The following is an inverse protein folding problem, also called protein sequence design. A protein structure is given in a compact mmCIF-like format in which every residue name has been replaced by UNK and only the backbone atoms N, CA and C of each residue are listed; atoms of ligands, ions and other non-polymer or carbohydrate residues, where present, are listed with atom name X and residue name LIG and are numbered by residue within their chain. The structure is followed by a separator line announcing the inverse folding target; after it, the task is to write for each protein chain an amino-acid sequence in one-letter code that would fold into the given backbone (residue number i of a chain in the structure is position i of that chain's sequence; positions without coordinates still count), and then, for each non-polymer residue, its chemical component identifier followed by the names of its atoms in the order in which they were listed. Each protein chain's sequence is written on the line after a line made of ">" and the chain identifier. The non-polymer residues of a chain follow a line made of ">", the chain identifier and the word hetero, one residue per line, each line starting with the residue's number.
data_IF_135839310456
#
_entry.id   IF_135839310456
#
_cell.length_a   1.000
_cell.length_b   1.000
_cell.length_c   1.000
_cell.angle_alpha   90.00
_cell.angle_beta   90.00
_cell.angle_gamma   90.00
#
_symmetry.space_group_name_H-M   'P 1'
#
loop_
_entity.id
_entity.type
_entity.pdbx_description
1 polymer ?
#
# COMPACT_ATOMS: atom_id res chain seq x y z
N UNK A 1 -1.29 1.58 26.29
CA UNK A 1 -2.68 1.01 25.69
C UNK A 1 -2.35 -0.89 25.78
N UNK A 2 -3.59 -1.04 26.24
CA UNK A 2 -3.24 -2.86 26.55
C UNK A 2 -3.97 -3.31 26.32
N UNK A 3 -4.45 -3.35 24.70
CA UNK A 3 -5.77 -4.35 24.07
C UNK A 3 -4.50 -5.63 23.68
N UNK A 4 -5.13 -6.54 23.58
CA UNK A 4 -4.75 -8.30 23.36
C UNK A 4 -4.30 -8.07 21.25
N UNK A 5 -3.47 -8.29 20.84
CA UNK A 5 -3.51 -7.71 19.70
C UNK A 5 -2.81 -9.34 18.89
N UNK A 6 -3.61 -9.61 17.83
CA UNK A 6 -3.00 -10.48 16.94
C UNK A 6 -2.90 -10.51 15.73
N UNK A 7 -1.62 -10.54 15.66
CA UNK A 7 -1.19 -9.86 13.99
C UNK A 7 -1.13 -11.05 12.99
N UNK A 8 -1.66 -11.04 11.96
CA UNK A 8 -1.86 -11.77 11.04
C UNK A 8 -1.29 -11.12 9.62
N UNK A 9 -0.38 -12.53 8.77
CA UNK A 9 0.51 -12.38 7.83
C UNK A 9 1.10 -13.71 6.84
N UNK A 10 0.93 -12.96 5.75
CA UNK A 10 1.05 -14.07 4.52
C UNK A 10 2.31 -14.56 4.47
N UNK A 11 3.02 -13.89 4.77
CA UNK A 11 4.75 -14.93 4.89
C UNK A 11 5.20 -14.88 6.49
N UNK A 12 6.49 -15.72 5.96
CA UNK A 12 7.35 -15.79 7.34
C UNK A 12 7.38 -14.27 8.18
N UNK A 13 7.73 -13.52 7.79
CA UNK A 13 7.95 -12.57 8.43
C UNK A 13 7.47 -11.20 7.91
N UNK A 14 6.54 -10.34 8.97
CA UNK A 14 6.14 -8.86 8.02
C UNK A 14 7.15 -7.66 7.20
N UNK A 15 7.05 -7.03 7.06
CA UNK A 15 7.31 -5.73 6.26
C UNK A 15 8.54 -6.23 5.07
N UNK A 16 7.32 -7.06 4.13
CA UNK A 16 8.21 -7.68 2.82
C UNK A 16 8.91 -6.74 1.92
N UNK A 17 10.08 -6.46 1.27
CA UNK A 17 10.60 -5.19 0.52
C UNK A 17 11.85 -4.78 1.48
N UNK A 18 11.81 -4.78 2.84
CA UNK A 18 12.72 -4.32 3.98
C UNK A 18 13.89 -5.30 4.21
N UNK A 19 15.44 -4.99 4.81
CA UNK A 19 15.92 -5.96 5.08
C UNK A 19 15.73 -6.77 5.93
N UNK A 20 16.15 -7.97 5.47
CA UNK A 20 15.66 -9.38 6.06
C UNK A 20 15.81 -9.43 7.69
N UNK A 21 17.48 -9.10 8.01
CA UNK A 21 17.71 -8.74 9.41
C UNK A 21 16.96 -7.88 10.29
N UNK A 22 16.38 -6.94 9.83
CA UNK A 22 15.77 -5.37 10.16
C UNK A 22 14.58 -6.31 9.98
N UNK A 23 13.68 -7.00 9.35
CA UNK A 23 12.23 -7.74 9.54
C UNK A 23 12.38 -8.45 10.47
N UNK A 24 13.33 -9.20 11.00
CA UNK A 24 13.62 -10.05 11.97
C UNK A 24 13.55 -9.35 13.52
N UNK A 25 14.44 -8.42 13.30
CA UNK A 25 14.55 -7.27 14.92
C UNK A 25 13.24 -6.86 15.02
N UNK A 26 12.64 -6.31 14.17
CA UNK A 26 11.26 -5.95 14.22
C UNK A 26 10.19 -6.62 14.93
N UNK A 27 9.85 -8.18 14.09
CA UNK A 27 9.01 -9.37 14.29
C UNK A 27 9.26 -9.59 15.98
N UNK A 28 10.46 -9.88 16.61
CA UNK A 28 11.31 -9.87 17.91
C UNK A 28 10.44 -9.26 18.89
N UNK A 29 10.99 -7.53 18.81
CA UNK A 29 10.39 -6.45 19.32
C UNK A 29 8.84 -6.66 19.29
N UNK A 30 8.04 -6.90 18.34
CA UNK A 30 6.81 -7.13 18.33
C UNK A 30 6.07 -8.06 19.64
N UNK A 31 6.77 -9.54 19.32
CA UNK A 31 6.43 -10.30 20.24
C UNK A 31 7.10 -10.28 21.20
N UNK A 32 7.95 -9.53 21.74
CA UNK A 32 8.70 -9.00 23.20
C UNK A 32 7.24 -7.82 24.05
N UNK A 33 6.81 -7.07 23.12
CA UNK A 33 5.68 -6.06 23.67
C UNK A 33 4.28 -6.94 23.67
N UNK A 34 4.33 -8.22 23.87
CA UNK A 34 3.12 -9.14 23.70
C UNK A 34 2.09 -8.66 22.48
N UNK A 35 2.58 -8.65 21.68
CA UNK A 35 1.47 -8.44 20.36
C UNK A 35 1.72 -10.55 19.67
N UNK A 36 0.88 -10.55 19.55
CA UNK A 36 0.91 -12.28 19.29
C UNK A 36 1.15 -12.36 17.32
N UNK A 37 2.03 -12.94 16.90
CA UNK A 37 2.39 -13.23 15.35
C UNK A 37 1.56 -14.46 15.00
N UNK A 38 0.65 -13.86 13.66
CA UNK A 38 0.66 -15.43 12.95
C UNK A 38 1.10 -15.26 11.43
N UNK A 39 2.84 -15.74 11.63
CA UNK A 39 3.12 -15.85 9.84
C UNK A 39 2.18 -17.05 9.35
N UNK A 40 2.38 -16.30 8.24
CA UNK A 40 1.66 -17.55 7.39
C UNK A 40 0.36 -18.08 7.37
N UNK A 41 -0.39 -17.01 7.67
CA UNK A 41 -1.78 -17.21 7.69
C UNK A 41 -2.84 -16.55 7.56
N UNK A 42 -3.86 -16.83 6.55
CA UNK A 42 -4.93 -15.98 6.41
C UNK A 42 -6.46 -16.41 6.88
N UNK A 43 -6.92 -15.42 6.79
CA UNK A 43 -8.29 -15.25 7.54
C UNK A 43 -9.22 -15.35 6.10
N UNK A 44 -10.29 -16.56 6.45
CA UNK A 44 -10.98 -17.21 5.44
C UNK A 44 -12.62 -16.91 5.64
N UNK A 45 -12.57 -16.84 6.86
CA UNK A 45 -14.04 -16.13 7.03
C UNK A 45 -14.14 -15.39 8.34
N UNK A 46 -15.08 -14.29 8.35
CA UNK A 46 -15.21 -13.14 9.89
C UNK A 46 -16.45 -13.53 9.60
N UNK A 47 -17.04 -13.75 11.12
CA UNK A 47 -18.69 -13.61 11.51
C UNK A 47 -18.73 -12.53 12.85
N UNK A 48 -19.99 -11.99 12.37
CA UNK A 48 -20.21 -10.84 13.40
C UNK A 48 -21.14 -11.97 14.27
N UNK A 49 -20.72 -11.66 15.86
CA UNK A 49 -21.56 -12.27 16.82
C UNK A 49 -22.24 -11.37 17.60
N UNK A 50 -22.74 -11.81 19.23
CA UNK A 50 -22.61 -10.44 20.09
C UNK A 50 -21.43 -10.54 21.38
N UNK A 51 -20.86 -11.35 20.91
CA UNK A 51 -19.56 -11.24 21.91
C UNK A 51 -18.48 -10.54 21.19
N UNK A 52 -18.81 -10.08 20.00
CA UNK A 52 -17.54 -9.80 18.97
C UNK A 52 -17.31 -10.32 17.52
N UNK A 53 -15.97 -9.56 16.93
CA UNK A 53 -15.77 -10.77 15.16
C UNK A 53 -15.33 -11.79 15.71
N UNK A 54 -15.84 -13.34 15.55
CA UNK A 54 -15.73 -14.70 15.27
C UNK A 54 -14.60 -14.58 13.71
N UNK A 55 -13.55 -15.36 14.16
CA UNK A 55 -12.42 -15.06 13.34
C UNK A 55 -12.04 -16.59 12.62
N UNK A 56 -12.20 -17.17 11.35
CA UNK A 56 -11.60 -18.65 10.90
C UNK A 56 -10.16 -18.10 10.49
N UNK A 57 -9.30 -18.90 9.88
CA UNK A 57 -8.01 -19.00 9.78
C UNK A 57 -8.11 -19.92 8.51
N UNK A 58 -7.38 -20.29 7.77
CA UNK A 58 -6.69 -21.51 6.67
C UNK A 58 -6.50 -22.39 7.66
N UNK A 59 -5.60 -22.46 8.39
CA UNK A 59 -5.65 -23.26 9.76
C UNK A 59 -6.40 -24.01 10.17
N UNK A 60 -8.06 -23.79 9.96
CA UNK A 60 -8.92 -23.83 10.71
C UNK A 60 -9.01 -23.66 12.16
N UNK A 61 -8.51 -22.51 12.79
CA UNK A 61 -8.04 -21.91 13.98
C UNK A 61 -9.43 -20.88 14.01
N UNK A 62 -9.92 -20.66 15.22
CA UNK A 62 -10.96 -19.47 15.60
C UNK A 62 -10.55 -18.86 16.56
N UNK A 63 -10.64 -17.63 16.19
CA UNK A 63 -10.94 -16.74 17.40
C UNK A 63 -11.86 -15.51 17.91
N UNK A 64 -11.78 -14.63 18.38
CA UNK A 64 -12.37 -13.46 18.62
C UNK A 64 -11.95 -12.28 18.74
N UNK A 65 -12.24 -11.44 18.42
CA UNK A 65 -11.95 -10.18 17.94
C UNK A 65 -12.76 -8.95 18.37
N UNK A 66 -12.88 -7.91 19.39
CA UNK A 66 -13.31 -7.00 18.98
C UNK A 66 -13.55 -6.12 17.89
N UNK A 67 -12.81 -6.02 17.28
CA UNK A 67 -11.97 -5.29 16.38
C UNK A 67 -11.37 -5.83 15.01
N UNK A 68 -11.60 -5.42 13.87
CA UNK A 68 -10.39 -6.56 13.29
C UNK A 68 -9.90 -5.02 11.96
N UNK A 69 -8.62 -4.86 11.73
CA UNK A 69 -8.38 -4.08 11.24
C UNK A 69 -7.81 -4.61 9.78
N UNK A 70 -8.21 -4.14 8.68
CA UNK A 70 -7.34 -4.84 7.46
C UNK A 70 -6.44 -3.40 6.94
N UNK A 71 -5.21 -3.89 6.99
CA UNK A 71 -3.81 -3.32 6.73
C UNK A 71 -3.29 -4.10 5.27
N UNK A 72 -4.04 -4.35 4.47
CA UNK A 72 -3.57 -5.48 3.43
C UNK A 72 -3.18 -5.01 1.81
N UNK A 73 -3.49 -3.53 2.27
CA UNK A 73 -2.88 -2.66 0.95
C UNK A 73 -3.59 -1.41 0.15
N UNK A 74 -3.12 -0.66 -0.90
CA UNK A 74 -3.88 0.27 -1.29
C UNK A 74 -3.93 0.14 -2.72
N UNK A 75 -5.49 0.62 -3.26
CA UNK A 75 -5.35 0.25 -4.66
C UNK A 75 -5.34 1.60 -5.25
N UNK A 76 -4.92 1.81 -6.13
CA UNK A 76 -4.81 3.60 -7.22
C UNK A 76 -7.07 3.37 -7.94
N UNK A 77 -7.20 4.53 -6.54
CA UNK A 77 -8.31 5.34 -6.94
C UNK A 77 -8.66 5.67 -8.29
N UNK A 78 -8.95 5.25 -9.47
CA UNK A 78 -9.32 5.66 -10.55
C UNK A 78 -10.83 5.22 -11.19
N UNK A 79 -11.84 4.34 -10.18
CA UNK A 79 -12.59 3.64 -10.45
C UNK A 79 -13.75 4.87 -10.90
N UNK A 80 -13.91 6.30 -10.25
CA UNK A 80 -14.78 6.72 -10.27
C UNK A 80 -14.58 8.33 -11.30
N UNK A 81 -13.38 8.14 -11.89
CA UNK A 81 -12.82 9.14 -12.71
C UNK A 81 -13.51 9.29 -14.25
N UNK A 82 -13.82 7.88 -14.32
CA UNK A 82 -14.80 7.56 -16.14
C UNK A 82 -13.63 8.09 -17.01
N UNK A 83 -12.01 7.84 -16.93
CA UNK A 83 -11.34 7.62 -17.87
C UNK A 83 -11.03 6.72 -19.21
N UNK A 84 -12.24 6.18 -19.76
CA UNK A 84 -12.42 5.13 -20.36
C UNK A 84 -12.82 6.51 -21.65
N UNK A 85 -13.86 7.26 -21.16
CA UNK A 85 -14.27 7.86 -22.17
C UNK A 85 -13.26 9.00 -22.45
N UNK A 86 -12.33 9.09 -22.15
CA UNK A 86 -11.25 10.04 -22.40
C UNK A 86 -10.23 9.18 -23.15
N UNK A 87 -10.25 8.08 -22.80
CA UNK A 87 -9.36 7.15 -23.56
C UNK A 87 -7.80 7.01 -22.92
N UNK A 88 -7.69 7.44 -21.29
CA UNK A 88 -6.69 7.14 -20.89
C UNK A 88 -6.34 5.84 -20.06
N UNK A 89 -5.76 4.87 -20.48
CA UNK A 89 -4.96 3.50 -20.48
C UNK A 89 -4.85 3.70 -18.87
N UNK A 90 -4.99 2.25 -18.44
CA UNK A 90 -5.16 1.70 -17.29
C UNK A 90 -4.27 0.41 -16.98
N UNK A 91 -2.96 0.31 -15.99
CA UNK A 91 -2.42 -1.15 -15.75
C UNK A 91 -3.37 -2.30 -15.64
N UNK A 92 -3.19 -3.48 -15.56
CA UNK A 92 -4.17 -4.09 -14.44
C UNK A 92 -4.53 -4.79 -12.99
N UNK A 93 -3.75 -3.55 -12.52
CA UNK A 93 -4.27 -3.01 -11.00
C UNK A 93 -5.07 -1.65 -11.11
N UNK A 94 -5.64 -1.59 -12.06
CA UNK A 94 -5.91 0.02 -12.39
C UNK A 94 -5.18 1.21 -11.63
N UNK A 95 -4.09 1.11 -11.93
CA UNK A 95 -3.50 2.36 -12.10
C UNK A 95 -3.42 3.13 -13.61
N UNK A 96 -2.95 4.59 -13.35
CA UNK A 96 -3.28 5.05 -14.64
C UNK A 96 -1.81 5.51 -15.22
N UNK A 97 -1.56 4.46 -16.40
CA UNK A 97 -0.35 4.45 -17.08
C UNK A 97 0.81 5.90 -17.45
N UNK A 98 1.40 5.94 -16.86
CA UNK A 98 2.11 7.28 -17.64
C UNK A 98 3.69 6.43 -18.19
N UNK A 99 4.15 7.63 -18.80
CA UNK A 99 6.06 7.85 -19.13
C UNK A 99 6.96 7.98 -17.69
N UNK A 100 8.14 8.39 -18.13
CA UNK A 100 9.26 8.74 -17.05
C UNK A 100 8.66 10.43 -16.50
N UNK A 101 7.85 10.96 -17.68
CA UNK A 101 7.99 12.28 -16.96
C UNK A 101 6.31 12.61 -16.27
N UNK A 102 5.74 11.11 -16.20
CA UNK A 102 4.45 11.18 -15.60
C UNK A 102 3.24 11.50 -16.53
N UNK A 103 3.53 11.51 -18.46
CA UNK A 103 2.29 12.13 -18.97
C UNK A 103 1.51 10.26 -19.48
N UNK A 104 0.38 10.92 -19.22
CA UNK A 104 -0.37 9.55 -20.01
C UNK A 104 -0.27 9.36 -21.21
N UNK A 105 -1.05 8.22 -21.74
CA UNK A 105 -0.64 8.47 -23.48
C UNK A 105 -1.37 9.27 -24.36
N UNK A 106 -2.47 10.10 -23.16
CA UNK A 106 -3.24 11.29 -24.12
C UNK A 106 -2.16 12.77 -23.78
N UNK A 107 -1.87 13.31 -24.58
CA UNK A 107 -0.82 14.55 -24.52
C UNK A 107 -0.82 15.34 -23.32
N UNK A 108 -2.50 15.55 -23.34
CA UNK A 108 -2.70 16.76 -22.07
C UNK A 108 -3.25 16.43 -20.75
N UNK A 109 -2.82 15.17 -21.11
CA UNK A 109 -3.53 14.48 -19.71
C UNK A 109 -2.27 13.90 -18.62
N UNK A 110 -1.76 14.35 -17.15
CA UNK A 110 -1.18 13.72 -17.02
C UNK A 110 -1.37 13.35 -15.54
N UNK A 111 -0.24 12.25 -14.69
CA UNK A 111 -1.04 11.82 -13.46
C UNK A 111 0.12 11.80 -12.62
N UNK A 112 0.24 11.57 -11.00
CA UNK A 112 1.33 12.01 -10.17
C UNK A 112 0.58 11.17 -8.88
N UNK A 113 1.77 10.76 -7.73
CA UNK A 113 1.22 10.40 -7.11
C UNK A 113 0.95 8.58 -7.03
N UNK A 114 0.02 8.32 -5.79
CA UNK A 114 -0.33 6.99 -5.55
C UNK A 114 -1.49 6.45 -6.73
N UNK A 115 -2.08 6.98 -7.29
CA UNK A 115 -2.74 6.95 -8.74
C UNK A 115 -1.99 5.88 -9.84
N UNK A 116 -0.68 6.36 -10.19
CA UNK A 116 0.09 5.72 -11.24
C UNK A 116 0.66 4.69 -10.33
N UNK A 117 0.28 4.47 -8.79
CA UNK A 117 0.97 2.81 -8.38
C UNK A 117 2.79 2.75 -8.56
N UNK A 118 3.25 4.06 -8.67
CA UNK A 118 4.81 3.71 -9.11
C UNK A 118 5.51 3.35 -7.36
N UNK A 119 5.72 5.04 -6.45
CA UNK A 119 5.74 4.47 -5.15
C UNK A 119 4.96 5.07 -4.19
N UNK A 120 3.93 4.57 -3.71
CA UNK A 120 3.02 5.41 -2.38
C UNK A 120 3.05 6.21 -1.58
N UNK A 121 4.48 7.22 -1.72
CA UNK A 121 4.97 7.82 -0.40
C UNK A 121 4.44 9.28 -1.08
N UNK A 122 4.23 10.56 0.17
CA UNK A 122 3.65 11.80 0.05
C UNK A 122 4.72 12.60 -0.60
N UNK A 123 6.55 12.20 0.09
CA UNK A 123 7.11 13.37 -0.51
C UNK A 123 7.56 12.86 -1.90
N UNK A 124 7.04 11.39 -2.17
CA UNK A 124 7.07 10.90 -3.83
C UNK A 124 6.51 11.76 -4.81
N UNK A 125 4.94 11.54 -4.20
CA UNK A 125 3.82 12.11 -4.99
C UNK A 125 4.49 13.65 -4.96
N UNK A 126 4.45 14.63 -4.35
CA UNK A 126 5.20 16.28 -4.09
C UNK A 126 6.28 16.49 -5.07
N UNK A 127 6.80 15.31 -5.16
CA UNK A 127 8.14 15.42 -6.55
C UNK A 127 7.65 15.16 -7.76
N UNK A 128 7.29 13.98 -8.05
CA UNK A 128 6.53 14.15 -8.96
C UNK A 128 5.39 15.51 -9.29
N UNK A 129 4.74 15.65 -9.07
CA UNK A 129 4.12 17.07 -8.78
C UNK A 129 4.61 18.41 -9.19
N UNK A 130 5.60 18.16 -8.73
CA UNK A 130 7.06 19.09 -8.86
C UNK A 130 7.51 18.92 -10.53
N UNK A 131 7.88 18.00 -10.81
CA UNK A 131 8.36 17.94 -12.20
C UNK A 131 7.85 17.85 -13.15
N UNK A 132 6.32 17.69 -12.85
CA UNK A 132 5.24 18.12 -13.86
C UNK A 132 4.93 19.37 -14.17
N UNK A 133 4.97 20.20 -13.16
CA UNK A 133 4.86 21.44 -12.89
C UNK A 133 5.99 22.34 -13.86
N UNK A 134 7.00 22.11 -13.85
CA UNK A 134 8.24 22.40 -14.29
C UNK A 134 8.20 22.01 -16.08
N UNK A 135 7.79 20.74 -16.45
CA UNK A 135 7.72 19.86 -17.45
C UNK A 135 6.84 20.77 -18.03
N UNK A 136 5.90 21.24 -17.76
CA UNK A 136 4.14 21.79 -18.22
C UNK A 136 4.17 23.50 -18.35
N UNK A 137 4.46 23.75 -17.05
CA UNK A 137 4.55 25.60 -17.29
C UNK A 137 5.61 25.99 -17.38
N UNK A 138 7.24 25.61 -16.83
CA UNK A 138 8.19 26.41 -16.98
C UNK A 138 9.00 26.07 -18.32
N UNK A 139 8.71 24.68 -19.31
CA UNK A 139 9.64 24.52 -20.76
C UNK A 139 10.52 23.58 -19.90
N UNK A 140 10.53 23.12 -19.00
CA UNK A 140 11.70 22.51 -18.47
C UNK A 140 11.40 20.78 -18.06
N UNK A 141 11.55 20.08 -19.26
CA UNK A 141 11.27 18.66 -19.30
C UNK A 141 12.02 18.25 -17.85
N UNK A 142 11.19 17.98 -17.11
CA UNK A 142 12.05 17.09 -15.56
C UNK A 142 11.18 16.29 -15.48
N UNK A 143 12.23 14.89 -15.24
CA UNK A 143 11.31 13.65 -14.86
C UNK A 143 11.68 13.32 -13.30
N UNK A 144 10.57 12.82 -12.22
CA UNK A 144 11.37 11.91 -11.74
C UNK A 144 12.21 11.02 -10.98
N UNK A 145 12.92 11.24 -9.73
CA UNK A 145 13.77 10.46 -9.57
C UNK A 145 13.36 9.45 -8.34
N UNK A 146 13.68 8.12 -9.06
CA UNK A 146 13.20 7.58 -7.90
C UNK A 146 14.26 6.49 -6.78
N UNK A 147 15.68 6.72 -7.27
CA UNK A 147 16.48 6.21 -6.58
C UNK A 147 17.12 6.46 -5.57
N UNK A 148 17.37 5.76 -4.48
CA UNK A 148 17.44 6.22 -3.05
C UNK A 148 17.22 6.76 -2.39
N UNK A 149 15.12 6.37 -2.10
CA UNK A 149 14.28 7.39 -1.70
C UNK A 149 14.28 6.90 -0.32
N UNK A 150 14.66 7.60 0.59
CA UNK A 150 14.28 7.32 1.95
C UNK A 150 13.20 6.79 2.61
N UNK A 151 12.49 5.90 3.66
CA UNK A 151 10.94 5.68 4.01
C UNK A 151 11.42 5.31 5.51
N UNK A 152 10.41 5.54 5.96
CA UNK A 152 10.13 5.05 7.45
C UNK A 152 9.07 4.58 8.01
N UNK A 153 8.66 3.38 8.78
CA UNK A 153 7.64 3.06 9.33
C UNK A 153 8.14 3.24 10.88
N UNK A 154 6.78 3.72 11.49
CA UNK A 154 6.77 4.15 12.63
C UNK A 154 5.98 3.24 13.65
#
# INVERSE_FOLDING_TARGET
>A
MGATVDLFFRKELPLRGFDDEMRAVVARNLEGRGINLHPRTNLTELTKTEKGIKIYTDHKEELLADVVLFATGRAPNTKRLNLEAVGVELDNAGAVKVDEYSRTNIPTIWAVGDVTNRMNLTPVALMEGTCFAKTVFAGQPTKPDYNHIPCAVF
#
